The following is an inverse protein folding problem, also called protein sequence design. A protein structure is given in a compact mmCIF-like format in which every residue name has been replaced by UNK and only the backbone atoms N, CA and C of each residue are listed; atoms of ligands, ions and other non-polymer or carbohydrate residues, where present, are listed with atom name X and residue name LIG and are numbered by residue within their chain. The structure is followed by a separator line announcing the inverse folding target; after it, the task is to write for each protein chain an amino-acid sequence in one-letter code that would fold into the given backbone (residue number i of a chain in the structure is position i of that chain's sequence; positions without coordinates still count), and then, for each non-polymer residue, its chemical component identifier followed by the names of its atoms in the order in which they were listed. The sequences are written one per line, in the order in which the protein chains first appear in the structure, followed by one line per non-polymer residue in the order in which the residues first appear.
data_IF_201921636522
#
_entry.id   IF_201921636522
#
_cell.length_a   1.000
_cell.length_b   1.000
_cell.length_c   1.000
_cell.angle_alpha   90.00
_cell.angle_beta   90.00
_cell.angle_gamma   90.00
#
_symmetry.space_group_name_H-M   'P 1'
#
loop_
_entity.id
_entity.type
_entity.pdbx_description
1 polymer ?
#
# COMPACT_ATOMS: atom_id res chain seq x y z
N UNK A 1 73.93 47.82 -16.50
CA UNK A 1 72.42 48.25 -15.89
C UNK A 1 71.72 46.56 -16.99
N UNK A 2 71.66 45.64 -15.96
CA UNK A 2 71.05 44.34 -16.72
C UNK A 2 70.92 43.79 -15.50
N UNK A 3 69.06 43.37 -15.44
CA UNK A 3 68.09 42.92 -14.30
C UNK A 3 68.13 41.71 -14.91
N UNK A 4 68.07 40.86 -13.94
CA UNK A 4 67.45 39.67 -13.82
C UNK A 4 65.80 39.52 -13.52
N UNK A 5 65.08 38.83 -14.17
CA UNK A 5 64.07 38.81 -13.44
C UNK A 5 63.79 37.26 -12.95
N UNK A 6 63.82 37.11 -12.17
CA UNK A 6 63.45 35.87 -11.52
C UNK A 6 61.21 35.37 -11.44
N UNK A 7 60.95 34.58 -11.98
CA UNK A 7 59.92 33.92 -12.03
C UNK A 7 59.49 33.24 -10.70
N UNK A 8 58.96 33.24 -9.74
CA UNK A 8 58.49 32.43 -8.80
C UNK A 8 56.86 32.41 -9.28
N UNK A 9 57.42 30.89 -9.68
CA UNK A 9 55.99 30.25 -9.81
C UNK A 9 55.09 29.76 -8.42
N UNK A 10 54.19 30.90 -7.96
CA UNK A 10 52.64 30.62 -7.06
C UNK A 10 52.51 28.99 -7.27
N UNK A 11 52.77 28.03 -6.81
CA UNK A 11 51.74 26.78 -7.14
C UNK A 11 50.45 26.83 -5.71
N UNK A 12 49.28 27.25 -6.40
CA UNK A 12 48.34 27.10 -4.83
C UNK A 12 48.06 25.38 -4.76
N UNK A 13 48.04 25.28 -3.32
CA UNK A 13 47.73 23.91 -3.15
C UNK A 13 46.10 23.43 -3.80
N UNK A 14 45.78 22.78 -4.34
CA UNK A 14 44.30 22.04 -4.55
C UNK A 14 43.69 21.23 -3.64
N UNK A 15 42.82 22.10 -3.28
CA UNK A 15 42.09 21.86 -2.14
C UNK A 15 41.44 20.82 -2.61
N UNK A 16 41.76 20.00 -2.58
CA UNK A 16 40.67 18.19 -2.25
C UNK A 16 39.45 18.31 -1.37
N UNK A 17 38.69 18.92 -2.07
CA UNK A 17 37.05 19.33 -1.74
C UNK A 17 36.99 17.87 -1.13
N UNK A 18 36.96 17.74 0.66
CA UNK A 18 36.39 16.46 1.13
C UNK A 18 35.10 16.01 0.31
N UNK A 19 34.67 14.70 0.17
CA UNK A 19 33.44 14.56 0.02
C UNK A 19 32.62 14.46 0.77
N UNK A 20 31.43 14.41 0.23
CA UNK A 20 30.17 14.63 1.33
C UNK A 20 29.73 13.24 2.23
N UNK A 21 29.81 13.48 3.45
CA UNK A 21 29.69 12.18 4.04
C UNK A 21 28.00 11.18 3.69
N UNK A 22 28.05 9.88 3.60
CA UNK A 22 27.19 8.98 3.31
C UNK A 22 26.37 8.53 3.64
N UNK A 23 25.89 9.05 5.07
CA UNK A 23 25.16 8.48 5.92
C UNK A 23 26.02 7.40 6.76
N UNK A 24 25.73 6.34 5.97
CA UNK A 24 26.74 4.85 6.47
C UNK A 24 28.01 5.06 6.05
N UNK A 25 28.92 5.00 6.57
CA UNK A 25 30.58 4.66 6.00
C UNK A 25 30.49 3.03 5.38
N UNK A 26 30.15 2.23 5.64
CA UNK A 26 30.58 0.90 5.34
C UNK A 26 29.02 -0.24 5.38
N UNK A 27 29.35 -1.14 5.11
CA UNK A 27 28.35 -2.18 5.41
C UNK A 27 28.52 -3.33 6.10
N UNK A 28 28.28 -3.19 7.42
CA UNK A 28 28.25 -4.93 8.10
C UNK A 28 27.91 -5.93 7.85
N UNK A 29 28.51 -6.89 7.34
CA UNK A 29 27.97 -8.43 7.23
C UNK A 29 26.71 -8.28 8.33
N UNK A 30 25.89 -8.95 7.99
CA UNK A 30 25.05 -9.22 8.49
C UNK A 30 24.86 -11.19 9.12
N UNK A 31 25.52 -10.95 10.50
CA UNK A 31 25.18 -12.91 10.93
C UNK A 31 24.89 -12.74 12.42
N UNK A 32 24.17 -11.42 12.66
CA UNK A 32 23.66 -11.74 13.81
C UNK A 32 22.03 -12.19 13.75
N UNK A 33 21.87 -11.90 13.29
CA UNK A 33 19.79 -12.02 12.62
C UNK A 33 19.76 -13.90 12.64
N UNK A 34 19.17 -14.54 13.32
CA UNK A 34 19.29 -16.14 13.26
C UNK A 34 17.88 -16.35 12.83
N UNK A 35 16.96 -16.17 11.90
CA UNK A 35 15.69 -16.43 11.74
C UNK A 35 15.88 -17.35 10.10
N UNK A 36 15.77 -18.64 10.14
CA UNK A 36 15.71 -19.23 9.05
C UNK A 36 14.58 -20.14 9.17
N UNK A 37 13.18 -19.71 8.54
CA UNK A 37 11.89 -20.83 8.52
C UNK A 37 12.05 -21.70 7.96
N UNK A 38 12.18 -22.11 6.47
CA UNK A 38 13.10 -23.51 5.69
C UNK A 38 13.98 -24.29 6.50
N UNK A 39 14.87 -24.10 7.02
CA UNK A 39 15.29 -24.90 8.06
C UNK A 39 14.94 -25.08 9.61
N UNK A 40 13.09 -24.97 9.60
CA UNK A 40 12.54 -24.89 10.65
C UNK A 40 13.21 -23.73 12.50
N UNK A 41 13.88 -23.17 12.26
CA UNK A 41 14.26 -22.29 12.69
C UNK A 41 13.52 -20.50 12.90
N UNK A 42 12.74 -20.80 13.76
CA UNK A 42 11.97 -19.21 14.14
C UNK A 42 12.34 -19.07 15.86
N UNK A 43 12.82 -18.10 15.81
CA UNK A 43 13.52 -18.17 17.47
C UNK A 43 11.46 -17.33 18.08
N UNK A 44 11.91 -18.18 19.19
CA UNK A 44 10.31 -18.28 19.85
C UNK A 44 10.58 -17.06 20.56
N UNK A 45 11.94 -15.79 20.66
CA UNK A 45 11.84 -14.67 21.27
C UNK A 45 12.72 -14.08 20.23
N UNK A 46 12.29 -12.47 20.78
CA UNK A 46 13.48 -11.07 19.84
C UNK A 46 14.76 -11.30 20.65
N UNK A 47 15.03 -11.76 21.71
CA UNK A 47 16.58 -11.83 22.12
C UNK A 47 17.03 -13.34 21.87
N UNK A 48 16.15 -13.89 21.36
CA UNK A 48 17.21 -15.25 20.50
C UNK A 48 17.36 -15.04 18.70
N UNK A 49 16.58 -13.67 18.61
CA UNK A 49 16.62 -14.20 17.23
C UNK A 49 18.10 -13.14 16.02
N UNK A 50 18.71 -12.24 17.75
CA UNK A 50 19.70 -11.76 16.99
C UNK A 50 19.44 -10.06 16.63
N UNK A 51 18.28 -9.41 16.49
CA UNK A 51 17.88 -8.34 16.51
C UNK A 51 18.96 -7.53 17.14
N UNK A 52 18.71 -7.40 18.14
CA UNK A 52 19.62 -6.14 19.34
C UNK A 52 20.83 -7.17 19.41
N UNK A 53 21.59 -6.48 19.55
CA UNK A 53 22.85 -6.45 20.50
C UNK A 53 22.86 -6.07 22.02
N UNK A 54 22.29 -5.11 22.38
CA UNK A 54 21.49 -5.11 23.59
C UNK A 54 19.49 -4.74 23.01
N UNK A 55 18.89 -5.99 24.20
CA UNK A 55 17.76 -5.48 24.29
C UNK A 55 17.14 -4.83 24.95
N UNK A 56 17.63 -4.66 26.18
CA UNK A 56 17.23 -3.75 27.17
C UNK A 56 17.59 -2.61 26.89
N UNK A 57 18.32 -1.81 26.48
CA UNK A 57 18.67 -0.67 25.71
C UNK A 57 18.36 -0.88 24.55
N UNK A 58 17.29 -1.75 23.45
CA UNK A 58 17.18 -1.82 22.19
C UNK A 58 18.26 -1.16 20.82
N UNK A 59 18.93 -1.44 21.36
CA UNK A 59 20.36 -1.19 20.37
C UNK A 59 20.27 -1.94 19.44
N UNK A 60 19.77 -2.04 17.93
CA UNK A 60 20.23 -3.05 17.25
C UNK A 60 21.84 -3.21 16.40
N UNK A 61 21.59 -4.89 16.40
CA UNK A 61 23.05 -5.12 15.73
C UNK A 61 23.45 -4.65 14.59
N UNK A 62 24.82 -4.50 14.34
CA UNK A 62 25.40 -3.82 14.10
C UNK A 62 25.02 -4.36 12.27
N UNK A 63 25.03 -5.08 12.06
CA UNK A 63 24.60 -6.00 10.62
C UNK A 63 23.40 -5.47 9.83
N UNK A 64 22.52 -4.97 10.67
CA UNK A 64 21.51 -4.16 10.62
C UNK A 64 21.20 -2.84 9.45
N UNK A 65 20.22 -2.53 8.42
CA UNK A 65 20.74 -1.51 7.98
C UNK A 65 19.38 -0.29 8.08
N UNK A 66 19.59 0.92 9.48
CA UNK A 66 18.10 1.25 9.12
C UNK A 66 17.55 2.33 7.86
N UNK A 67 16.38 2.30 8.12
CA UNK A 67 15.85 3.41 6.90
C UNK A 67 14.38 3.86 6.96
N UNK A 68 14.17 5.01 6.31
CA UNK A 68 12.87 5.68 6.68
C UNK A 68 11.75 5.34 5.08
N UNK A 69 10.85 5.88 5.28
CA UNK A 69 9.89 5.70 3.84
C UNK A 69 9.10 6.85 3.89
N UNK A 70 9.07 7.51 3.09
CA UNK A 70 8.35 9.10 2.63
C UNK A 70 6.59 9.00 2.99
N UNK A 71 5.89 7.93 3.01
CA UNK A 71 4.56 7.77 3.31
C UNK A 71 4.60 6.55 4.12
N UNK A 72 4.18 6.69 5.37
CA UNK A 72 4.26 6.10 6.62
C UNK A 72 2.65 4.99 6.07
N UNK A 73 2.91 3.70 6.58
CA UNK A 73 1.88 2.76 6.67
C UNK A 73 1.32 3.23 8.04
N UNK A 74 0.01 3.63 8.19
CA UNK A 74 -0.47 3.85 9.74
C UNK A 74 -0.82 2.92 9.99
N UNK A 75 -0.54 2.45 11.74
CA UNK A 75 -1.24 1.91 12.30
C UNK A 75 -1.69 1.91 13.76
N UNK A 76 -2.62 2.46 13.56
CA UNK A 76 -3.31 2.78 15.02
C UNK A 76 -2.26 3.82 16.39
N UNK A 77 -1.49 4.64 15.60
CA UNK A 77 -0.79 6.08 15.80
C UNK A 77 0.66 5.45 16.49
N UNK A 78 1.09 3.80 16.15
CA UNK A 78 2.25 3.84 16.49
C UNK A 78 3.25 3.97 15.57
N UNK A 79 4.41 4.51 16.35
CA UNK A 79 5.56 4.86 15.62
C UNK A 79 6.41 3.34 15.07
N UNK A 80 7.80 4.02 14.03
CA UNK A 80 7.99 2.54 13.45
C UNK A 80 9.73 2.54 13.45
N UNK A 81 10.03 2.20 13.34
CA UNK A 81 12.00 1.74 13.47
C UNK A 81 11.91 0.67 12.41
N UNK A 82 12.32 0.80 11.21
CA UNK A 82 12.36 -0.11 10.44
C UNK A 82 13.98 -0.53 9.84
N UNK A 83 14.86 -1.52 9.29
CA UNK A 83 15.73 -2.19 9.11
C UNK A 83 15.50 -3.30 7.86
N UNK A 84 16.85 -3.08 7.19
CA UNK A 84 16.91 -4.55 6.31
C UNK A 84 17.96 -5.14 7.06
N UNK A 85 17.86 -6.34 6.62
CA UNK A 85 18.65 -7.16 7.27
C UNK A 85 18.75 -8.49 6.07
N UNK A 86 20.29 -8.27 5.26
CA UNK A 86 20.58 -9.27 4.47
C UNK A 86 21.64 -9.85 4.74
N UNK A 87 21.31 -11.12 4.31
CA UNK A 87 22.56 -12.36 4.30
C UNK A 87 23.91 -12.38 4.26
N UNK A 88 24.66 -11.99 4.79
CA UNK A 88 26.31 -11.83 4.84
C UNK A 88 26.21 -10.03 3.98
N UNK A 89 26.85 -10.37 2.84
CA UNK A 89 27.06 -9.39 1.78
C UNK A 89 26.51 -9.56 0.71
N UNK A 90 25.43 -10.29 0.78
CA UNK A 90 24.34 -10.72 -0.48
C UNK A 90 23.41 -9.41 -0.93
N UNK A 91 23.01 -8.94 -1.95
CA UNK A 91 22.94 -7.79 -2.73
C UNK A 91 21.13 -7.49 -3.44
N UNK A 92 20.74 -6.65 -3.11
CA UNK A 92 18.86 -6.33 -3.87
C UNK A 92 19.85 -6.44 -5.54
N UNK A 93 18.57 -6.46 -5.96
CA UNK A 93 18.57 -6.29 -7.54
C UNK A 93 17.90 -4.64 -7.28
N UNK A 94 18.40 -3.71 -8.23
CA UNK A 94 17.57 -2.85 -7.92
C UNK A 94 16.30 -2.83 -8.91
N UNK A 95 15.88 -1.13 -8.56
CA UNK A 95 14.59 -1.14 -9.93
C UNK A 95 13.88 0.32 -9.84
N UNK A 96 14.07 0.84 -10.73
CA UNK A 96 14.38 2.84 -10.71
C UNK A 96 12.85 2.94 -10.32
N UNK A 97 11.78 1.67 -10.89
CA UNK A 97 10.27 2.45 -11.30
C UNK A 97 9.11 1.24 -9.87
N UNK A 98 10.01 -0.15 -9.90
CA UNK A 98 9.56 -1.24 -9.47
C UNK A 98 9.71 -1.56 -8.43
N UNK A 99 9.45 -3.06 -8.10
CA UNK A 99 9.69 -3.57 -6.89
C UNK A 99 11.47 -3.87 -6.39
N UNK A 100 11.83 -3.43 -5.47
CA UNK A 100 13.22 -4.07 -5.44
C UNK A 100 12.98 -5.71 -5.31
N UNK A 101 14.13 -6.69 -5.61
CA UNK A 101 14.22 -8.00 -5.28
C UNK A 101 15.27 -8.54 -4.40
N UNK A 102 14.93 -9.12 -3.64
CA UNK A 102 15.79 -9.08 -2.23
C UNK A 102 16.33 -10.79 -2.27
N UNK A 103 17.96 -10.81 -2.04
CA UNK A 103 18.55 -12.26 -1.88
C UNK A 103 17.51 -13.31 -0.63
N UNK A 104 18.06 -14.49 -1.32
CA UNK A 104 17.36 -15.55 -0.36
C UNK A 104 17.54 -14.96 1.32
N UNK A 105 16.69 -15.83 1.73
CA UNK A 105 16.22 -15.31 3.46
C UNK A 105 17.18 -13.82 3.91
N UNK A 106 16.47 -12.90 2.99
CA UNK A 106 16.63 -11.59 3.38
C UNK A 106 15.78 -11.44 4.34
N UNK A 107 15.57 -10.44 5.60
CA UNK A 107 14.78 -9.75 6.38
C UNK A 107 14.25 -8.41 6.45
N UNK A 108 13.12 -7.95 6.81
CA UNK A 108 12.65 -6.85 6.68
C UNK A 108 12.05 -6.63 7.97
N UNK A 109 12.64 -5.98 8.93
CA UNK A 109 12.14 -5.68 10.33
C UNK A 109 11.19 -4.68 10.60
N UNK A 110 10.28 -4.47 11.50
CA UNK A 110 9.63 -3.20 11.82
C UNK A 110 9.30 -3.62 13.61
N UNK A 111 9.84 -2.26 14.02
CA UNK A 111 9.63 -2.29 15.71
C UNK A 111 8.23 -1.40 15.77
N UNK A 112 7.21 -1.48 16.42
CA UNK A 112 6.31 -0.66 16.56
C UNK A 112 6.43 0.02 17.91
N UNK A 113 6.08 1.31 18.25
CA UNK A 113 6.64 1.42 19.50
C UNK A 113 5.01 2.76 19.64
N UNK A 114 4.27 2.72 21.20
CA UNK A 114 3.13 3.58 21.73
C UNK A 114 3.81 4.51 22.48
N UNK A 115 3.29 5.71 22.58
CA UNK A 115 3.22 6.75 23.45
C UNK A 115 2.51 6.34 24.87
N UNK A 116 2.77 5.91 25.95
CA UNK A 116 1.89 5.83 27.10
C UNK A 116 1.78 7.60 27.77
N UNK A 117 2.75 7.83 27.16
CA UNK A 117 1.90 9.49 27.94
C UNK A 117 1.90 9.98 26.22
N UNK A 118 0.45 10.28 26.36
CA UNK A 118 -0.17 11.37 24.54
C UNK A 118 0.66 12.26 24.55
N UNK A 119 1.60 12.75 23.45
CA UNK A 119 2.57 13.63 22.75
C UNK A 119 3.83 13.59 23.70
N UNK A 120 3.77 12.61 24.35
CA UNK A 120 5.45 12.60 24.91
C UNK A 120 6.32 11.73 24.50
N UNK A 121 7.41 11.94 23.58
CA UNK A 121 8.31 11.17 22.58
C UNK A 121 8.87 10.07 23.52
N UNK A 122 9.18 10.95 25.07
CA UNK A 122 10.37 9.58 25.76
C UNK A 122 9.42 8.75 26.83
N UNK A 123 8.33 8.96 26.89
CA UNK A 123 7.07 7.88 26.86
C UNK A 123 7.08 6.86 26.15
N UNK A 124 7.68 6.68 24.80
CA UNK A 124 8.07 5.66 23.84
C UNK A 124 7.81 4.21 24.26
N UNK A 125 7.09 3.43 24.41
CA UNK A 125 7.04 1.60 24.42
C UNK A 125 7.00 0.81 23.66
N UNK A 126 8.29 -0.20 23.34
CA UNK A 126 8.19 -1.14 22.24
C UNK A 126 6.99 -1.89 22.58
N UNK A 127 6.03 -2.44 21.52
CA UNK A 127 4.67 -2.93 21.67
C UNK A 127 4.89 -4.61 20.84
N UNK A 128 5.73 -4.22 19.84
CA UNK A 128 5.66 -5.15 18.55
C UNK A 128 7.02 -5.21 18.03
N UNK A 129 7.46 -6.32 17.61
CA UNK A 129 8.44 -6.59 16.54
C UNK A 129 8.00 -7.47 15.54
N UNK A 130 8.33 -7.00 13.95
CA UNK A 130 7.89 -7.69 12.99
C UNK A 130 8.77 -8.29 12.53
N UNK A 131 8.94 -9.16 11.74
CA UNK A 131 9.48 -9.58 10.31
C UNK A 131 8.70 -10.54 9.48
N UNK A 132 9.62 -9.96 8.17
CA UNK A 132 9.76 -9.93 7.13
C UNK A 132 9.97 -11.39 6.44
N UNK A 133 10.20 -12.51 6.36
CA UNK A 133 11.47 -13.25 5.96
C UNK A 133 11.40 -14.00 4.83
N UNK A 134 12.14 -13.52 3.66
CA UNK A 134 12.60 -14.38 2.04
C UNK A 134 12.58 -15.84 2.49
N UNK A 135 11.35 -16.60 2.10
CA UNK A 135 11.61 -17.95 1.78
C UNK A 135 12.40 -18.62 0.79
N UNK A 136 14.09 -18.73 0.74
CA UNK A 136 15.12 -19.30 0.41
C UNK A 136 14.96 -18.67 -1.09
N UNK A 137 15.31 -19.23 -1.93
CA UNK A 137 15.41 -19.03 -3.34
C UNK A 137 13.96 -18.56 -4.04
N UNK A 138 12.85 -18.99 -3.10
CA UNK A 138 11.33 -18.45 -3.59
C UNK A 138 10.84 -17.24 -3.72
N UNK A 139 9.99 -16.52 -4.16
CA UNK A 139 9.17 -15.54 -4.13
C UNK A 139 8.51 -14.76 -2.78
N UNK A 140 8.20 -16.30 -2.10
CA UNK A 140 7.47 -16.43 -0.58
C UNK A 140 8.37 -15.72 0.07
N UNK A 141 7.28 -15.44 1.08
CA UNK A 141 7.61 -14.30 2.24
C UNK A 141 6.64 -15.13 3.50
N UNK A 142 7.51 -14.94 4.48
CA UNK A 142 6.79 -15.25 5.78
C UNK A 142 6.80 -14.06 6.77
N UNK A 143 5.99 -13.83 7.38
CA UNK A 143 5.46 -12.68 8.26
C UNK A 143 5.30 -13.75 9.73
N UNK A 144 6.28 -12.58 10.99
CA UNK A 144 6.23 -13.30 12.60
C UNK A 144 5.94 -12.14 12.47
N UNK A 145 5.42 -12.40 14.04
CA UNK A 145 4.97 -10.91 14.90
C UNK A 145 5.26 -11.57 16.26
N UNK A 146 6.35 -10.70 17.05
CA UNK A 146 6.49 -10.79 18.17
C UNK A 146 5.48 -9.88 19.24
N UNK A 147 4.87 -10.23 20.19
CA UNK A 147 4.06 -9.94 21.15
C UNK A 147 5.13 -9.48 22.31
N UNK A 148 5.94 -7.86 22.95
CA UNK A 148 6.56 -7.65 23.85
C UNK A 148 6.02 -7.44 25.08
N UNK A 149 6.37 -7.66 26.40
CA UNK A 149 5.82 -7.79 27.85
C UNK A 149 5.46 -6.00 27.31
N UNK A 150 5.09 -6.20 29.32
CA UNK A 150 4.31 -4.75 29.28
C UNK A 150 5.64 -3.82 29.98
N UNK A 151 7.04 -4.69 30.21
CA UNK A 151 7.85 -4.07 31.05
C UNK A 151 9.07 -3.42 29.61
N UNK A 152 8.86 -3.54 28.70
CA UNK A 152 9.68 -4.34 26.65
C UNK A 152 11.05 -5.06 27.46
N UNK A 153 10.95 -6.09 28.19
CA UNK A 153 12.63 -6.50 28.12
C UNK A 153 12.75 -7.77 26.83
N UNK A 154 11.76 -8.26 26.71
CA UNK A 154 11.31 -9.13 25.68
C UNK A 154 10.49 -9.09 24.87
N UNK A 155 10.46 -10.44 23.67
CA UNK A 155 8.83 -10.34 22.74
C UNK A 155 8.93 -11.78 22.29
N UNK A 156 7.93 -12.62 22.67
CA UNK A 156 6.96 -13.79 22.29
C UNK A 156 6.77 -13.81 20.94
N UNK A 157 7.37 -15.04 19.98
CA UNK A 157 6.72 -15.15 18.76
C UNK A 157 5.25 -15.33 19.00
N UNK A 158 4.09 -15.14 17.84
CA UNK A 158 2.66 -15.55 17.79
C UNK A 158 2.07 -16.25 17.10
N UNK A 159 1.63 -17.41 17.16
CA UNK A 159 1.25 -18.52 16.49
C UNK A 159 -0.12 -17.82 15.84
N UNK A 160 -1.00 -16.86 16.64
CA UNK A 160 -2.03 -16.58 15.87
C UNK A 160 -2.30 -14.58 16.02
N UNK A 161 -2.97 -14.41 15.91
CA UNK A 161 -3.59 -13.15 15.69
C UNK A 161 -3.86 -12.63 17.64
N UNK A 162 -3.38 -11.61 18.22
CA UNK A 162 -3.60 -11.29 19.42
C UNK A 162 -3.82 -9.54 19.74
N UNK A 163 -4.44 -9.48 20.76
CA UNK A 163 -4.44 -7.95 21.16
C UNK A 163 -4.41 -7.68 22.68
N UNK A 164 -3.45 -6.66 22.90
CA UNK A 164 -3.03 -6.39 24.20
C UNK A 164 -3.59 -5.11 24.41
N UNK A 165 -4.44 -4.76 25.84
CA UNK A 165 -4.67 -3.37 26.34
C UNK A 165 -3.58 -2.94 26.97
N UNK A 166 -3.06 -1.13 26.72
CA UNK A 166 -2.24 -0.33 27.22
C UNK A 166 -2.99 0.75 27.59
N UNK A 167 -3.51 1.24 29.11
CA UNK A 167 -3.44 2.82 29.19
C UNK A 167 -2.23 4.01 28.87
N UNK A 168 -3.26 4.56 28.44
CA UNK A 168 -2.36 6.01 27.55
C UNK A 168 -3.16 7.15 28.35
N UNK A 169 -1.97 7.60 29.50
CA UNK A 169 -2.10 8.73 30.25
C UNK A 169 -2.35 10.04 29.05
N UNK A 170 -3.80 10.17 29.05
CA UNK A 170 -4.25 11.46 28.50
C UNK A 170 -4.98 12.56 29.10
N UNK A 171 -4.47 13.66 29.38
CA UNK A 171 -5.21 14.84 29.81
C UNK A 171 -6.55 15.50 29.62
N UNK A 172 -6.67 14.59 28.04
CA UNK A 172 -8.12 14.99 27.94
C UNK A 172 -9.25 13.92 28.33
N UNK A 173 -8.36 13.00 28.95
CA UNK A 173 -9.76 11.73 29.54
C UNK A 173 -10.21 11.90 30.80
N UNK A 174 -11.83 11.52 30.85
CA UNK A 174 -12.31 12.08 31.69
C UNK A 174 -11.58 11.41 33.32
N UNK A 175 -10.69 10.36 33.33
CA UNK A 175 -10.34 9.96 34.03
C UNK A 175 -8.65 10.21 34.13
N UNK A 176 -7.92 10.87 33.37
CA UNK A 176 -6.59 11.16 32.51
C UNK A 176 -6.13 10.10 32.16
N UNK A 177 -6.45 8.78 32.08
CA UNK A 177 -6.19 7.52 30.84
C UNK A 177 -7.28 7.46 29.91
N UNK A 178 -6.70 7.07 28.60
CA UNK A 178 -7.67 6.11 27.65
C UNK A 178 -6.80 5.23 27.63
N UNK A 179 -7.92 3.90 27.47
CA UNK A 179 -7.56 2.36 27.12
C UNK A 179 -7.22 2.76 25.52
N UNK A 180 -5.76 2.02 25.26
CA UNK A 180 -5.91 1.66 23.70
C UNK A 180 -5.51 -0.12 23.62
N UNK A 181 -6.36 -0.81 22.44
CA UNK A 181 -6.29 -1.82 22.35
C UNK A 181 -5.19 -2.27 21.05
N UNK A 182 -4.05 -2.71 20.99
CA UNK A 182 -3.17 -2.62 20.13
C UNK A 182 -3.26 -4.23 19.36
N UNK A 183 -3.30 -4.36 18.11
CA UNK A 183 -3.76 -5.80 17.58
C UNK A 183 -2.49 -6.17 17.04
N UNK A 184 -1.70 -7.42 17.35
CA UNK A 184 -1.08 -7.86 16.74
C UNK A 184 -1.55 -8.96 15.85
N UNK A 185 -1.02 -9.21 14.19
CA UNK A 185 -1.55 -10.08 13.09
C UNK A 185 -0.85 -11.22 13.27
N UNK A 186 -1.56 -11.96 12.72
CA UNK A 186 -0.98 -13.48 12.71
C UNK A 186 -0.67 -13.80 11.51
N UNK A 187 0.06 -14.48 11.29
CA UNK A 187 0.42 -15.33 9.93
C UNK A 187 -0.83 -14.94 8.41
N UNK A 188 -2.17 -15.30 8.69
CA UNK A 188 -2.77 -15.06 7.82
C UNK A 188 -3.18 -13.86 7.22
N UNK A 189 -3.01 -13.16 8.39
CA UNK A 189 -3.57 -11.59 8.47
C UNK A 189 -2.47 -10.87 7.83
N UNK A 190 -1.04 -11.13 8.17
CA UNK A 190 -0.13 -10.62 7.00
C UNK A 190 -0.21 -11.03 5.60
N UNK A 191 -0.54 -12.33 5.31
CA UNK A 191 -0.40 -12.60 3.93
C UNK A 191 -1.92 -12.24 3.54
N UNK A 192 -2.46 -11.49 3.81
CA UNK A 192 -3.94 -10.65 3.09
C UNK A 192 -2.97 -9.33 2.18
N UNK A 193 -1.86 -8.62 2.87
CA UNK A 193 -1.11 -7.68 2.41
C UNK A 193 0.22 -7.98 1.60
N UNK A 194 0.92 -9.25 1.88
CA UNK A 194 1.62 -9.35 1.33
C UNK A 194 1.77 -10.36 0.34
N UNK A 195 1.45 -9.88 -0.84
CA UNK A 195 0.85 -10.26 -1.57
C UNK A 195 1.84 -10.29 -2.87
N UNK A 196 1.61 -11.37 -3.79
CA UNK A 196 2.62 -11.38 -5.45
C UNK A 196 2.71 -10.29 -5.81
N UNK A 197 1.13 -9.85 -6.35
CA UNK A 197 1.00 -8.47 -7.07
C UNK A 197 1.42 -7.65 -6.45
N UNK A 198 1.52 -7.16 -5.12
CA UNK A 198 1.61 -6.71 -4.03
C UNK A 198 3.01 -6.02 -4.14
N UNK A 199 4.34 -7.36 -4.38
CA UNK A 199 5.80 -6.99 -4.50
C UNK A 199 5.99 -7.65 -3.14
N UNK A 200 4.95 -8.78 -2.27
CA UNK A 200 5.66 -9.15 -1.02
C UNK A 200 5.92 -7.65 0.01
N UNK A 201 7.19 -7.22 -0.13
CA UNK A 201 7.84 -6.24 0.67
C UNK A 201 6.80 -4.60 0.67
N UNK A 202 6.26 -4.98 1.51
CA UNK A 202 5.38 -3.30 1.46
C UNK A 202 6.24 -2.00 1.84
N UNK A 203 5.86 -1.00 1.20
CA UNK A 203 6.95 0.54 1.54
C UNK A 203 8.46 0.56 1.52
N UNK A 204 9.07 -0.88 0.57
CA UNK A 204 10.69 -0.50 -0.06
C UNK A 204 11.09 -0.70 -1.20
N UNK A 205 10.53 0.62 -1.97
CA UNK A 205 10.70 0.48 -3.24
C UNK A 205 11.49 2.12 -3.61
N UNK A 206 12.22 2.27 -4.97
CA UNK A 206 13.03 3.77 -5.36
C UNK A 206 12.00 4.84 -4.21
N UNK A 207 11.05 5.01 -5.18
CA UNK A 207 9.89 5.81 -4.60
C UNK A 207 9.68 6.41 -2.70
N UNK A 208 9.61 5.50 -2.52
CA UNK A 208 9.63 5.56 -1.13
C UNK A 208 11.31 5.88 -0.22
N UNK A 209 12.12 5.39 -0.91
CA UNK A 209 13.18 5.58 -0.27
C UNK A 209 14.09 6.27 -0.76
N UNK A 210 13.68 7.57 -1.91
CA UNK A 210 14.40 8.82 -2.26
C UNK A 210 13.58 9.86 -1.15
N UNK A 211 14.62 9.99 -0.30
CA UNK A 211 14.46 11.14 0.48
C UNK A 211 15.55 10.81 1.39
N UNK A 212 16.03 12.11 2.25
CA UNK A 212 17.11 12.73 2.95
C UNK A 212 16.67 11.63 4.27
N UNK A 213 17.57 11.03 5.16
CA UNK A 213 17.64 9.94 6.19
C UNK A 213 18.91 10.45 6.88
N UNK A 214 18.69 10.55 8.65
CA UNK A 214 19.84 10.70 9.80
C UNK A 214 20.01 9.36 10.05
N UNK A 215 21.24 9.16 9.46
CA UNK A 215 22.30 7.97 9.72
C UNK A 215 22.91 8.31 11.62
N UNK A 216 22.32 8.47 12.16
CA UNK A 216 23.00 9.13 13.92
C UNK A 216 23.67 10.37 13.57
N UNK A 217 23.39 11.29 13.29
CA UNK A 217 24.09 12.73 13.10
C UNK A 217 24.05 12.96 11.86
N UNK A 218 24.41 12.28 10.66
CA UNK A 218 24.91 12.39 9.25
C UNK A 218 23.95 12.22 8.43
N UNK A 219 22.93 13.04 7.89
CA UNK A 219 21.94 13.07 7.40
C UNK A 219 22.65 13.21 5.64
N UNK A 220 21.74 12.14 5.25
CA UNK A 220 21.97 12.51 3.19
C UNK A 220 20.60 11.46 2.32
N UNK A 221 20.44 11.36 1.66
CA UNK A 221 19.86 10.68 0.89
C UNK A 221 20.08 8.79 0.92
N UNK A 222 18.70 8.66 1.05
CA UNK A 222 18.90 7.15 1.66
C UNK A 222 19.29 6.45 0.18
N UNK A 223 19.05 6.65 -1.19
CA UNK A 223 19.27 6.23 -2.05
C UNK A 223 21.07 6.11 -2.65
N UNK A 224 21.62 7.26 -1.81
CA UNK A 224 22.99 7.69 -1.64
C UNK A 224 23.58 6.49 -0.80
N UNK A 225 23.19 6.58 0.43
CA UNK A 225 23.84 5.22 1.62
C UNK A 225 23.54 4.52 1.16
N UNK A 226 22.45 4.15 0.82
CA UNK A 226 22.62 2.38 0.02
C UNK A 226 23.20 1.95 -0.75
N UNK A 227 23.29 2.88 -2.35
CA UNK A 227 24.45 2.52 -3.41
C UNK A 227 25.73 2.69 -2.41
N UNK A 228 25.99 3.75 -1.97
CA UNK A 228 27.59 3.94 -1.37
C UNK A 228 28.10 2.17 -0.39
N UNK A 229 27.35 1.85 0.31
CA UNK A 229 27.34 0.74 1.48
C UNK A 229 27.33 -0.30 0.26
N UNK A 230 27.23 -0.55 -0.91
CA UNK A 230 27.01 -1.46 -1.84
C UNK A 230 25.88 -2.61 -1.48
N UNK A 231 24.47 -1.72 -1.00
CA UNK A 231 23.28 -2.75 -1.49
C UNK A 231 22.79 -3.21 -2.00
N UNK A 232 23.01 -2.51 -3.21
CA UNK A 232 22.65 -3.42 -4.78
C UNK A 232 23.85 -4.05 -5.85
N UNK A 233 22.80 -5.12 -6.68
CA UNK A 233 24.30 -5.81 -7.39
C UNK A 233 24.53 -4.57 -8.55
N UNK A 234 24.11 -3.30 -8.84
CA UNK A 234 24.67 -2.62 -9.73
C UNK A 234 24.97 -1.08 -9.15
N UNK A 235 25.56 -0.05 -9.72
CA UNK A 235 25.80 1.14 -9.55
C UNK A 235 25.18 2.07 -9.81
N UNK A 236 23.88 2.64 -8.93
CA UNK A 236 23.03 3.50 -9.33
C UNK A 236 23.62 4.87 -9.55
N UNK A 237 24.76 5.23 -9.56
CA UNK A 237 24.89 6.64 -9.94
C UNK A 237 25.07 7.45 -8.26
N UNK A 238 25.43 8.54 -8.29
CA UNK A 238 25.04 9.42 -7.18
C UNK A 238 24.54 10.96 -7.32
N UNK A 239 23.47 10.64 -8.49
CA UNK A 239 22.42 11.57 -9.26
C UNK A 239 21.24 10.91 -9.06
N UNK A 240 20.21 11.10 -7.70
CA UNK A 240 18.80 10.49 -7.29
C UNK A 240 17.86 11.39 -7.62
N UNK A 241 17.92 12.75 -7.69
CA UNK A 241 17.11 13.77 -8.47
C UNK A 241 16.00 13.22 -9.95
N UNK A 242 16.77 12.36 -10.28
CA UNK A 242 15.54 12.15 -11.48
C UNK A 242 14.80 10.57 -10.71
N UNK A 243 15.14 10.28 -10.02
CA UNK A 243 13.95 8.53 -9.37
C UNK A 243 13.20 9.39 -8.77
N UNK A 244 11.90 8.36 -8.98
CA UNK A 244 10.56 8.81 -8.56
C UNK A 244 10.60 9.15 -7.16
N UNK A 245 9.81 10.04 -5.90
CA UNK A 245 9.64 10.09 -5.01
C UNK A 245 8.82 10.13 -4.66
N UNK A 246 7.72 9.40 -3.63
CA UNK A 246 6.43 9.68 -3.12
C UNK A 246 6.40 11.03 -2.23
N UNK A 247 5.62 12.08 -2.37
CA UNK A 247 5.24 12.72 -1.46
C UNK A 247 5.15 12.50 0.00
N UNK A 248 5.83 13.36 0.60
CA UNK A 248 5.39 13.12 2.24
C UNK A 248 3.97 13.47 2.65
N UNK A 249 3.12 12.56 3.55
CA UNK A 249 1.70 13.11 3.58
C UNK A 249 2.01 14.07 4.78
N UNK A 250 2.59 14.56 5.30
CA UNK A 250 2.96 15.83 6.50
C UNK A 250 3.52 16.93 5.95
N UNK A 251 4.18 17.04 5.01
CA UNK A 251 5.02 18.23 4.70
C UNK A 251 4.12 19.27 3.45
N UNK A 252 3.30 20.01 4.64
CA UNK A 252 2.55 21.01 3.83
C UNK A 252 3.14 21.89 2.92
N UNK A 253 4.57 21.61 2.65
CA UNK A 253 5.14 22.03 1.27
C UNK A 253 4.82 21.75 0.36
N UNK A 254 4.62 20.72 0.20
CA UNK A 254 3.93 19.82 -1.32
C UNK A 254 2.36 19.86 -1.76
N UNK A 255 2.18 19.21 -3.10
CA UNK A 255 0.74 19.32 -3.08
C UNK A 255 0.08 18.84 -2.85
N UNK A 256 -0.79 19.09 -2.18
CA UNK A 256 -1.88 18.60 -1.30
C UNK A 256 -2.53 16.82 -2.54
N UNK A 257 -2.62 17.15 -3.70
CA UNK A 257 -3.04 15.89 -4.28
C UNK A 257 -2.10 14.73 -3.98
N UNK A 258 -0.45 15.15 -4.47
CA UNK A 258 0.78 14.33 -3.95
C UNK A 258 0.16 13.51 -2.81
N UNK A 259 0.23 14.30 -1.62
CA UNK A 259 0.29 13.79 -0.57
C UNK A 259 -1.13 12.92 -0.25
N UNK A 260 -1.84 13.14 -0.39
CA UNK A 260 -2.94 12.74 -0.56
C UNK A 260 -2.44 10.79 -1.27
N UNK A 261 -2.56 11.23 -2.68
CA UNK A 261 -2.29 9.84 -3.36
C UNK A 261 -1.03 8.91 -2.79
N UNK A 262 0.13 9.52 -2.17
CA UNK A 262 1.14 9.04 -1.58
C UNK A 262 0.57 8.12 0.08
N UNK A 263 -0.60 8.88 0.87
CA UNK A 263 -0.95 8.34 1.53
C UNK A 263 -1.98 6.85 0.92
N UNK A 264 -2.89 7.33 0.12
CA UNK A 264 -3.44 6.47 -0.32
C UNK A 264 -2.46 4.76 -1.14
N UNK A 265 -1.11 5.21 -1.55
CA UNK A 265 -0.84 3.99 -2.08
C UNK A 265 0.18 3.46 -0.96
N UNK A 266 0.32 4.12 0.07
CA UNK A 266 1.13 3.25 0.67
C UNK A 266 0.31 2.35 1.97
N UNK A 267 -1.10 2.82 2.13
CA UNK A 267 -2.25 2.86 3.05
C UNK A 267 -3.41 1.56 2.41
N UNK A 268 -3.56 1.80 1.22
CA UNK A 268 -4.19 0.99 0.43
C UNK A 268 -4.07 0.26 -0.61
N UNK A 269 -3.05 0.82 -1.23
CA UNK A 269 -2.95 -0.16 -2.71
C UNK A 269 -2.56 -1.62 -3.19
N UNK A 270 -1.96 -1.79 -1.84
CA UNK A 270 -1.08 -2.97 -1.55
C UNK A 270 -2.72 -4.28 -1.79
N UNK A 271 -3.75 -3.75 -1.36
CA UNK A 271 -4.95 -4.45 -1.28
C UNK A 271 -6.22 -4.27 -2.81
N UNK A 272 -5.63 -2.32 -3.09
CA UNK A 272 -6.43 -1.96 -4.11
C UNK A 272 -5.57 -1.82 -5.32
N UNK A 273 -5.37 -2.51 -6.14
CA UNK A 273 -4.72 -3.23 -6.96
C UNK A 273 -5.23 -4.17 -8.05
N UNK A 274 -4.81 -4.11 -9.47
CA UNK A 274 -4.89 -5.00 -10.38
C UNK A 274 -4.47 -6.71 -9.68
N UNK A 275 -4.95 -7.66 -10.14
CA UNK A 275 -4.56 -9.20 -9.76
C UNK A 275 -4.63 -9.23 -8.16
N UNK A 276 -5.50 -8.64 -7.45
CA UNK A 276 -5.40 -8.83 -5.80
C UNK A 276 -6.65 -9.12 -5.52
N UNK A 277 -7.18 -9.90 -4.81
CA UNK A 277 -8.92 -10.26 -4.23
C UNK A 277 -9.01 -9.12 -3.53
N UNK A 278 -9.89 -8.17 -4.10
CA UNK A 278 -10.57 -7.08 -3.51
C UNK A 278 -11.87 -7.03 -3.34
N UNK A 279 -12.07 -6.34 -2.54
CA UNK A 279 -13.62 -6.20 -2.49
C UNK A 279 -14.26 -4.98 -3.12
N UNK A 280 -13.28 -4.24 -4.24
CA UNK A 280 -13.65 -3.23 -4.97
C UNK A 280 -12.63 -3.03 -6.40
N UNK A 281 -13.04 -3.13 -7.04
CA UNK A 281 -12.00 -2.77 -8.61
C UNK A 281 -11.26 -1.46 -8.46
N UNK A 282 -10.99 -0.71 -7.62
CA UNK A 282 -10.12 0.70 -7.44
C UNK A 282 -8.65 0.26 -7.81
N UNK A 283 -7.66 0.98 -8.48
CA UNK A 283 -6.36 1.42 -8.39
C UNK A 283 -5.82 2.50 -7.31
N UNK A 284 -5.32 2.29 -6.51
CA UNK A 284 -4.71 3.51 -5.49
C UNK A 284 -3.16 3.64 -5.74
N UNK A 285 -2.72 2.76 -6.30
CA UNK A 285 -1.55 2.96 -6.91
C UNK A 285 -0.84 3.93 -7.11
N UNK A 286 0.57 4.70 -6.36
CA UNK A 286 0.78 6.34 -6.90
C UNK A 286 1.08 6.46 -8.45
N UNK A 287 0.97 5.81 -9.48
CA UNK A 287 1.66 6.10 -10.27
C UNK A 287 0.98 6.38 -11.19
N UNK A 288 -0.60 5.47 -10.76
CA UNK A 288 -1.51 5.40 -11.85
C UNK A 288 -2.21 6.67 -12.07
N UNK A 289 -2.51 7.26 -13.40
CA UNK A 289 -3.46 8.93 -13.51
C UNK A 289 -4.58 8.28 -12.79
N UNK A 290 -5.39 9.36 -12.12
CA UNK A 290 -6.29 9.48 -11.20
C UNK A 290 -7.80 9.04 -11.90
N UNK A 291 -7.90 9.66 -13.11
CA UNK A 291 -8.78 9.13 -14.06
C UNK A 291 -8.94 7.74 -14.90
N UNK A 292 -7.69 7.20 -14.10
CA UNK A 292 -7.30 5.13 -14.51
C UNK A 292 -7.47 4.53 -13.34
N UNK A 293 -7.84 5.28 -11.62
CA UNK A 293 -8.09 4.53 -10.54
C UNK A 293 -9.38 3.90 -10.36
N UNK A 294 -10.26 3.98 -11.57
CA UNK A 294 -12.01 3.86 -11.16
C UNK A 294 -12.00 4.28 -9.75
N UNK A 295 -11.93 5.27 -9.28
CA UNK A 295 -12.35 6.25 -7.92
C UNK A 295 -13.28 7.54 -8.12
N UNK A 296 -12.93 8.34 -9.29
CA UNK A 296 -13.58 9.68 -9.37
C UNK A 296 -15.15 9.42 -10.24
N UNK A 297 -15.67 9.97 -9.67
CA UNK A 297 -17.47 9.87 -10.17
C UNK A 297 -17.51 7.89 -10.40
N UNK A 298 -16.70 7.03 -9.38
CA UNK A 298 -17.36 5.61 -9.48
C UNK A 298 -18.54 5.55 -8.67
N UNK A 299 -19.05 4.58 -8.92
CA UNK A 299 -20.23 4.19 -8.18
C UNK A 299 -19.46 2.85 -7.20
N UNK A 300 -19.59 2.70 -5.25
CA UNK A 300 -19.18 1.76 -4.74
C UNK A 300 -19.89 0.56 -4.89
N UNK A 301 -18.83 -0.40 -4.49
CA UNK A 301 -19.28 -1.95 -5.07
C UNK A 301 -20.14 -2.35 -3.61
N UNK A 302 -19.77 -1.62 -2.72
CA UNK A 302 -20.08 -1.77 -1.08
C UNK A 302 -21.23 -1.54 -0.82
N UNK A 303 -22.20 -0.76 -1.55
CA UNK A 303 -23.03 0.07 -0.69
C UNK A 303 -22.53 1.85 -0.64
N UNK A 304 -23.34 2.82 -0.15
CA UNK A 304 -22.92 4.18 -0.66
C UNK A 304 -22.78 4.81 1.44
N UNK A 305 -22.60 3.92 2.11
CA UNK A 305 -22.41 4.24 3.60
C UNK A 305 -23.55 5.22 4.11
N UNK A 306 -25.01 5.29 3.24
CA UNK A 306 -25.61 5.98 3.66
C UNK A 306 -25.82 7.30 3.22
N UNK A 307 -25.43 7.49 2.10
CA UNK A 307 -24.76 8.73 1.00
C UNK A 307 -26.01 8.48 -0.32
N UNK A 308 -26.97 9.59 -0.38
CA UNK A 308 -27.94 9.40 -1.68
C UNK A 308 -26.90 9.71 -2.95
N UNK A 309 -27.10 8.73 -3.78
CA UNK A 309 -26.15 7.96 -5.10
C UNK A 309 -24.75 7.98 -5.21
N UNK A 310 -24.13 8.60 -3.79
CA UNK A 310 -22.49 8.56 -3.53
C UNK A 310 -22.12 8.05 -3.79
N UNK A 311 -20.60 8.71 -4.60
CA UNK A 311 -19.52 8.06 -4.91
C UNK A 311 -17.96 7.87 -4.34
N UNK A 312 -17.19 7.05 -4.79
CA UNK A 312 -15.99 6.50 -4.08
C UNK A 312 -15.58 8.05 -4.27
N UNK A 313 -15.25 8.55 -4.92
CA UNK A 313 -14.71 10.24 -4.58
C UNK A 313 -15.76 10.66 -5.46
N UNK A 314 -16.39 11.81 -4.79
CA UNK A 314 -17.26 12.72 -5.30
C UNK A 314 -16.69 14.20 -5.37
N UNK A 315 -16.24 14.47 -6.32
CA UNK A 315 -15.09 16.35 -6.64
C UNK A 315 -15.40 16.69 -5.20
N UNK A 316 -15.47 17.98 -5.27
CA UNK A 316 -16.13 19.20 -4.06
C UNK A 316 -16.59 18.52 -3.11
N UNK A 317 -17.04 17.48 -2.85
CA UNK A 317 -17.86 16.61 -2.20
C UNK A 317 -17.54 15.88 -1.16
N UNK A 318 -16.27 15.85 -0.15
CA UNK A 318 -16.07 14.66 0.75
C UNK A 318 -17.14 13.86 1.50
N UNK A 319 -18.15 14.65 1.92
CA UNK A 319 -19.23 13.78 2.95
C UNK A 319 -20.21 13.04 2.31
N UNK A 320 -20.60 13.09 0.71
CA UNK A 320 -20.55 12.23 0.25
C UNK A 320 -20.06 11.07 -0.68
N UNK A 321 -18.36 11.30 -0.26
CA UNK A 321 -17.22 10.35 -1.23
C UNK A 321 -16.99 9.08 -0.04
N UNK A 322 -17.47 8.15 -0.36
CA UNK A 322 -17.15 6.83 0.52
C UNK A 322 -15.95 6.57 0.60
N UNK A 323 -15.12 6.61 -0.26
CA UNK A 323 -13.59 6.57 -0.03
C UNK A 323 -13.18 6.98 1.70
N UNK A 324 -13.57 8.62 1.62
CA UNK A 324 -13.88 9.28 3.12
C UNK A 324 -14.56 8.61 4.08
N UNK A 325 -15.45 8.73 3.75
CA UNK A 325 -16.42 7.76 4.44
C UNK A 325 -15.84 6.36 5.32
N UNK A 326 -15.36 5.81 4.44
CA UNK A 326 -14.89 4.55 5.07
C UNK A 326 -13.76 4.63 5.77
N UNK A 327 -12.65 5.72 5.94
CA UNK A 327 -11.66 5.77 6.56
C UNK A 327 -12.18 6.15 8.46
N UNK A 328 -13.57 6.80 8.38
CA UNK A 328 -14.48 6.87 9.62
C UNK A 328 -15.06 5.86 10.06
N UNK A 329 -15.51 4.78 9.17
CA UNK A 329 -16.01 3.61 9.92
C UNK A 329 -15.66 2.61 10.82
N UNK A 330 -16.08 2.06 11.87
CA UNK A 330 -15.88 0.97 12.32
C UNK A 330 -16.79 -0.24 12.00
N UNK A 331 -17.60 -0.27 10.96
CA UNK A 331 -18.36 -1.53 10.92
C UNK A 331 -17.22 -2.34 9.93
N UNK A 332 -18.01 -3.17 9.71
CA UNK A 332 -17.37 -4.33 8.35
C UNK A 332 -17.21 -3.31 7.28
N UNK A 333 -17.24 -2.38 6.76
CA UNK A 333 -17.05 -2.09 5.42
C UNK A 333 -15.61 -0.62 5.61
N UNK A 334 -14.92 -0.50 7.15
CA UNK A 334 -14.35 -0.36 7.31
C UNK A 334 -12.78 0.35 6.32
N UNK A 335 -12.05 0.44 6.63
CA UNK A 335 -10.66 0.27 5.19
C UNK A 335 -9.64 1.38 6.27
N UNK A 336 -8.36 0.64 6.85
CA UNK A 336 -8.08 -0.17 6.20
C UNK A 336 -9.04 -1.42 7.39
N UNK A 337 -9.12 -2.86 6.53
CA UNK A 337 -9.65 -3.56 7.61
C UNK A 337 -9.39 -4.40 8.27
N UNK A 338 -7.56 -4.25 8.16
CA UNK A 338 -6.94 -5.14 9.26
C UNK A 338 -5.72 -4.25 9.77
N UNK A 339 -5.29 -4.36 10.98
CA UNK A 339 -4.44 -4.05 11.42
C UNK A 339 -4.84 -2.12 11.93
N UNK A 340 -6.08 -2.17 11.77
CA UNK A 340 -6.73 -0.72 12.26
C UNK A 340 -7.90 -0.87 13.02
N UNK A 341 -7.57 -0.12 14.59
CA UNK A 341 -8.60 -0.11 15.38
C UNK A 341 -9.21 1.29 15.66
N UNK A 342 -8.45 2.68 15.18
CA UNK A 342 -9.07 3.65 15.80
C UNK A 342 -8.90 4.48 14.23
N UNK A 343 -9.63 5.91 14.14
CA UNK A 343 -9.88 6.13 12.65
C UNK A 343 -8.45 6.85 13.10
N UNK A 344 -7.33 7.14 11.85
CA UNK A 344 -6.61 8.28 11.30
C UNK A 344 -6.74 9.39 11.24
N UNK A 345 -7.00 9.66 11.64
CA UNK A 345 -7.79 11.96 11.66
C UNK A 345 -6.78 12.46 10.90
N UNK A 346 -5.65 12.43 11.00
CA UNK A 346 -4.78 13.57 10.43
C UNK A 346 -4.95 13.05 8.72
N UNK A 347 -4.84 11.69 8.74
CA UNK A 347 -4.66 10.97 7.19
C UNK A 347 -5.99 10.92 6.95
N UNK A 348 -7.13 11.14 7.29
CA UNK A 348 -8.85 11.18 6.80
C UNK A 348 -9.05 12.73 6.64
N UNK A 349 -8.00 13.39 7.55
CA UNK A 349 -8.26 15.49 6.88
C UNK A 349 -7.84 15.61 5.39
N UNK A 350 -6.08 14.77 5.61
CA UNK A 350 -5.16 14.96 4.14
C UNK A 350 -6.41 14.68 3.06
N UNK A 351 -7.14 13.08 3.29
CA UNK A 351 -8.11 12.71 2.27
C UNK A 351 -9.05 13.89 2.00
N UNK A 352 -9.69 14.15 3.35
CA UNK A 352 -11.11 15.20 2.99
C UNK A 352 -10.76 16.73 2.43
N UNK A 353 -9.69 16.93 2.42
CA UNK A 353 -9.03 18.27 2.56
C UNK A 353 -8.83 18.25 1.03
N UNK A 354 -8.37 16.95 0.51
CA UNK A 354 -7.82 17.00 -1.24
C UNK A 354 -9.40 16.66 -2.07
N UNK A 355 -10.33 15.99 -1.39
CA UNK A 355 -11.56 15.74 -2.07
C UNK A 355 -11.74 17.38 -2.27
N UNK A 356 -12.41 17.84 -1.26
CA UNK A 356 -12.53 18.82 -1.41
C UNK A 356 -12.54 20.29 -2.03
N UNK A 357 -11.05 20.04 -2.10
CA UNK A 357 -9.91 21.08 -3.58
C UNK A 357 -10.22 20.50 -4.92
N UNK A 358 -11.02 19.16 -5.44
CA UNK A 358 -11.22 19.26 -6.81
C UNK A 358 -12.21 20.01 -6.87
N UNK A 359 -11.88 20.30 -8.23
CA UNK A 359 -12.76 21.39 -9.08
C UNK A 359 -13.97 20.28 -9.16
N UNK A 360 -15.43 20.40 -8.27
CA UNK A 360 -16.82 19.98 -8.95
C UNK A 360 -17.04 20.00 -10.57
N UNK A 361 -17.07 19.20 -10.96
CA UNK A 361 -17.46 19.50 -12.41
C UNK A 361 -18.75 20.85 -12.14
N UNK A 362 -18.42 21.89 -12.43
CA UNK A 362 -19.36 23.00 -12.47
C UNK A 362 -20.41 22.83 -14.14
N UNK A 363 -20.83 21.63 -14.88
CA UNK A 363 -21.74 21.57 -15.84
C UNK A 363 -22.98 21.70 -14.78
N UNK A 364 -23.63 22.88 -15.45
CA UNK A 364 -24.80 22.89 -15.12
C UNK A 364 -25.36 21.85 -15.69
N UNK A 365 -26.52 20.74 -15.29
CA UNK A 365 -27.33 19.92 -16.24
C UNK A 365 -27.92 20.55 -17.35
N UNK A 366 -27.20 20.62 -17.97
CA UNK A 366 -27.32 20.96 -19.93
C UNK A 366 -26.98 19.66 -20.35
N UNK A 367 -28.03 19.06 -21.40
CA UNK A 367 -28.25 17.94 -21.71
C UNK A 367 -26.79 18.22 -23.25
N UNK A 368 -25.75 17.62 -23.02
CA UNK A 368 -25.08 17.64 -24.28
C UNK A 368 -24.21 16.48 -24.11
N UNK A 369 -24.62 15.41 -24.12
CA UNK A 369 -24.40 14.60 -25.78
C UNK A 369 -23.14 14.86 -26.21
N UNK A 370 -22.26 14.18 -25.84
CA UNK A 370 -21.18 13.45 -26.70
C UNK A 370 -21.94 12.11 -26.12
N UNK A 371 -22.26 11.27 -27.57
CA UNK A 371 -22.22 10.06 -27.59
C UNK A 371 -21.25 8.74 -27.06
N UNK A 372 -21.15 8.60 -26.11
CA UNK A 372 -20.44 7.64 -25.53
C UNK A 372 -20.46 6.07 -26.16
N UNK A 373 -19.58 5.69 -27.36
CA UNK A 373 -20.47 4.67 -28.41
C UNK A 373 -20.43 3.45 -27.68
N UNK A 374 -21.95 2.86 -27.77
CA UNK A 374 -22.58 1.68 -27.16
C UNK A 374 -21.37 0.50 -27.27
N UNK A 375 -21.23 -0.01 -26.29
CA UNK A 375 -19.87 -0.63 -25.87
C UNK A 375 -20.50 -2.08 -25.07
N UNK A 376 -19.91 -3.30 -25.03
CA UNK A 376 -19.66 -4.73 -23.80
C UNK A 376 -17.90 -5.22 -24.14
N UNK A 377 -17.98 -4.65 -22.49
CA UNK A 377 -16.87 -5.48 -22.66
C UNK A 377 -16.42 -6.34 -22.13
N UNK A 378 -15.85 -7.34 -22.08
CA UNK A 378 -15.17 -8.64 -21.17
C UNK A 378 -15.52 -8.88 -19.95
N UNK A 379 -16.51 -10.36 -19.83
CA UNK A 379 -16.66 -10.03 -18.24
C UNK A 379 -14.99 -10.66 -17.32
N UNK A 380 -14.85 -10.15 -16.04
CA UNK A 380 -13.89 -10.09 -15.15
C UNK A 380 -14.30 -10.71 -13.61
N UNK A 381 -13.96 -11.96 -13.00
CA UNK A 381 -13.26 -12.54 -13.84
C UNK A 381 -13.67 -13.61 -14.70
N UNK A 382 -12.71 -13.96 -15.83
CA UNK A 382 -12.98 -15.40 -16.67
C UNK A 382 -11.91 -15.47 -17.12
N UNK A 383 -11.80 -16.91 -16.40
CA UNK A 383 -13.05 -18.06 -16.12
C UNK A 383 -13.25 -17.43 -15.05
N UNK A 384 -14.52 -18.23 -13.87
CA UNK A 384 -14.96 -17.69 -12.79
C UNK A 384 -15.63 -18.76 -12.01
N UNK A 385 -15.87 -18.69 -11.10
CA UNK A 385 -16.20 -19.77 -9.82
C UNK A 385 -17.50 -19.26 -9.11
N UNK A 386 -17.63 -18.14 -8.61
CA UNK A 386 -18.64 -17.94 -7.80
C UNK A 386 -19.59 -17.28 -8.18
N UNK A 387 -19.04 -15.60 -9.18
CA UNK A 387 -19.53 -14.39 -9.47
C UNK A 387 -18.76 -14.21 -10.68
N UNK A 388 -19.51 -13.16 -11.43
CA UNK A 388 -18.32 -12.55 -12.46
C UNK A 388 -19.35 -11.43 -13.12
N UNK A 389 -18.45 -10.12 -13.16
CA UNK A 389 -18.90 -8.80 -13.48
C UNK A 389 -18.85 -8.58 -15.13
N UNK A 390 -19.84 -7.65 -15.46
CA UNK A 390 -20.15 -7.38 -17.02
C UNK A 390 -19.90 -6.05 -17.02
N UNK A 391 -19.25 -5.12 -17.72
CA UNK A 391 -19.57 -3.87 -17.86
C UNK A 391 -19.83 -3.74 -19.20
N UNK A 392 -20.80 -2.84 -19.28
CA UNK A 392 -21.21 -2.51 -20.85
C UNK A 392 -21.70 -0.58 -20.93
N UNK A 393 -21.58 -0.39 -21.74
CA UNK A 393 -22.02 1.07 -21.93
C UNK A 393 -23.22 1.49 -23.22
N UNK A 394 -23.85 2.51 -22.36
CA UNK A 394 -25.13 2.73 -23.39
C UNK A 394 -24.87 4.22 -24.12
N UNK A 395 -25.04 4.52 -25.64
CA UNK A 395 -24.94 5.54 -26.26
C UNK A 395 -26.26 6.55 -26.53
N UNK A 396 -27.17 6.17 -26.12
CA UNK A 396 -28.25 6.70 -26.41
C UNK A 396 -29.55 6.17 -25.07
N UNK A 397 -30.11 6.67 -24.92
CA UNK A 397 -31.25 6.45 -23.90
C UNK A 397 -32.20 5.43 -24.67
N UNK A 398 -32.18 4.61 -24.05
CA UNK A 398 -33.55 3.40 -24.47
C UNK A 398 -33.40 2.27 -23.82
N UNK A 399 -34.27 0.79 -24.33
CA UNK A 399 -34.13 0.14 -23.90
C UNK A 399 -33.11 -1.03 -23.80
N UNK A 400 -32.53 -1.17 -22.76
CA UNK A 400 -31.65 -1.92 -22.77
C UNK A 400 -31.76 -3.33 -22.17
N UNK A 401 -31.07 -5.23 -22.92
CA UNK A 401 -31.63 -5.71 -22.76
C UNK A 401 -29.81 -6.53 -22.53
N UNK A 402 -29.65 -7.21 -21.90
CA UNK A 402 -28.24 -7.65 -21.37
C UNK A 402 -28.87 -9.63 -20.75
N UNK A 403 -28.51 -10.47 -21.32
CA UNK A 403 -29.08 -11.83 -21.32
C UNK A 403 -28.02 -12.77 -22.00
N UNK A 404 -27.99 -13.96 -20.22
CA UNK A 404 -27.06 -14.37 -20.51
C UNK A 404 -27.84 -16.02 -21.51
N UNK A 405 -26.88 -16.74 -22.31
CA UNK A 405 -27.28 -18.01 -22.94
C UNK A 405 -26.28 -19.09 -22.70
N UNK A 406 -26.49 -20.27 -22.64
CA UNK A 406 -25.94 -21.25 -22.41
C UNK A 406 -25.18 -21.73 -24.19
N UNK A 407 -24.15 -22.83 -24.51
CA UNK A 407 -23.14 -22.87 -25.61
C UNK A 407 -24.43 -23.71 -26.61
N UNK A 408 -25.80 -23.67 -26.42
CA UNK A 408 -26.78 -24.14 -27.38
C UNK A 408 -27.10 -23.20 -27.72
N UNK A 409 -27.06 -21.65 -27.46
CA UNK A 409 -27.97 -20.32 -27.27
C UNK A 409 -29.29 -20.15 -26.75
N UNK A 410 -29.68 -21.20 -26.03
CA UNK A 410 -31.07 -21.18 -24.57
C UNK A 410 -30.28 -20.39 -24.00
N UNK A 411 -31.60 -19.46 -23.53
CA UNK A 411 -31.60 -17.85 -22.88
C UNK A 411 -31.24 -18.97 -21.49
N UNK A 412 -30.64 -18.37 -20.54
CA UNK A 412 -30.41 -18.94 -19.06
C UNK A 412 -30.85 -17.93 -18.18
N UNK A 413 -30.63 -17.00 -18.65
CA UNK A 413 -31.17 -15.72 -17.25
C UNK A 413 -30.50 -14.38 -18.23
N UNK A 414 -32.05 -13.24 -17.91
CA UNK A 414 -31.68 -12.12 -18.37
C UNK A 414 -31.14 -11.18 -16.70
N UNK A 415 -30.02 -10.57 -17.19
CA UNK A 415 -29.78 -10.20 -16.06
C UNK A 415 -30.05 -8.15 -16.11
N UNK A 416 -29.94 -7.66 -17.16
CA UNK A 416 -30.80 -6.26 -16.97
C UNK A 416 -32.12 -6.73 -18.16
N UNK A 417 -33.21 -5.54 -17.96
CA UNK A 417 -34.34 -5.54 -19.08
C UNK A 417 -34.68 -4.09 -18.11
N UNK A 418 -33.97 -2.91 -19.01
CA UNK A 418 -34.49 -1.37 -17.98
C UNK A 418 -34.24 -0.55 -19.47
N UNK A 419 -35.22 0.74 -19.28
CA UNK A 419 -34.77 1.90 -19.46
C UNK A 419 -33.49 2.12 -19.14
N UNK A 420 -32.09 2.64 -20.09
CA UNK A 420 -31.25 3.36 -19.68
C UNK A 420 -30.61 4.81 -20.06
N UNK A 421 -30.33 5.50 -19.32
CA UNK A 421 -29.68 6.57 -20.19
C UNK A 421 -28.14 6.49 -20.57
N UNK A 422 -27.85 7.24 -21.44
CA UNK A 422 -25.88 7.13 -21.90
C UNK A 422 -25.21 7.17 -20.49
N UNK A 423 -24.69 6.14 -20.25
CA UNK A 423 -23.26 5.89 -19.60
C UNK A 423 -23.11 4.44 -19.40
N UNK A 424 -22.31 4.73 -18.60
CA UNK A 424 -21.17 3.07 -17.80
C UNK A 424 -22.22 2.50 -17.26
N UNK A 425 -22.54 1.29 -17.24
CA UNK A 425 -23.71 -0.29 -15.93
C UNK A 425 -22.37 -0.92 -15.91
N UNK A 426 -22.94 -1.79 -14.87
CA UNK A 426 -22.46 -2.86 -14.38
C UNK A 426 -23.26 -3.87 -13.94
N UNK A 427 -23.24 -4.59 -14.09
CA UNK A 427 -24.15 -6.10 -13.90
C UNK A 427 -23.06 -6.90 -12.87
N UNK A 428 -23.66 -7.58 -12.29
CA UNK A 428 -22.93 -9.04 -11.08
C UNK A 428 -23.53 -10.30 -11.49
N UNK A 429 -23.33 -11.14 -12.23
CA UNK A 429 -23.89 -12.63 -12.07
C UNK A 429 -23.01 -13.45 -11.72
N UNK A 430 -24.01 -13.98 -10.67
CA UNK A 430 -24.07 -15.19 -9.53
C UNK A 430 -24.04 -16.79 -9.60
N UNK A 431 -23.94 -16.82 -11.23
CA UNK A 431 -24.15 -18.23 -11.70
C UNK A 431 -25.21 -18.64 -11.11
N UNK A 432 -26.25 -18.25 -11.40
CA UNK A 432 -27.63 -18.94 -11.28
C UNK A 432 -28.17 -18.58 -12.35
N UNK A 433 -29.15 -19.67 -12.71
CA UNK A 433 -30.06 -19.50 -13.72
C UNK A 433 -31.48 -18.54 -13.33
N UNK A 434 -32.42 -18.53 -14.53
CA UNK A 434 -33.76 -17.50 -13.77
C UNK A 434 -34.59 -18.44 -12.82
N UNK A 435 -34.43 -19.44 -12.65
CA UNK A 435 -35.22 -20.32 -11.62
C UNK A 435 -34.53 -20.30 -9.91
N UNK A 436 -33.02 -19.84 -10.40
CA UNK A 436 -32.76 -19.47 -9.10
C UNK A 436 -31.43 -20.93 -8.89
N UNK A 437 -31.53 -21.77 -9.33
CA UNK A 437 -30.48 -23.03 -9.82
C UNK A 437 -29.46 -22.54 -9.67
N UNK A 438 -28.37 -23.58 -9.41
CA UNK A 438 -27.33 -23.22 -10.33
C UNK A 438 -26.98 -23.67 -11.54
N UNK A 439 -26.10 -22.61 -12.21
CA UNK A 439 -25.62 -22.91 -13.48
C UNK A 439 -24.53 -23.87 -13.57
N UNK A 440 -24.71 -24.89 -14.46
CA UNK A 440 -23.26 -25.83 -14.67
C UNK A 440 -22.44 -24.80 -14.92
N UNK A 441 -20.94 -26.27 -14.52
CA UNK A 441 -19.78 -25.66 -15.98
C UNK A 441 -19.57 -25.72 -16.79
N UNK A 442 -19.17 -24.55 -17.33
CA UNK A 442 -19.17 -24.25 -18.76
C UNK A 442 -19.10 -23.06 -19.37
N UNK A 443 -18.94 -22.60 -20.55
CA UNK A 443 -19.16 -22.00 -21.78
C UNK A 443 -20.75 -21.62 -21.69
N UNK A 444 -20.58 -19.80 -21.50
CA UNK A 444 -22.33 -19.40 -21.94
C UNK A 444 -21.70 -17.93 -22.40
N UNK A 445 -22.60 -17.22 -23.18
CA UNK A 445 -22.38 -16.14 -23.62
C UNK A 445 -23.35 -15.23 -23.27
N UNK A 446 -23.10 -14.46 -23.25
CA UNK A 446 -23.61 -12.62 -22.59
C UNK A 446 -24.09 -11.74 -24.00
N UNK A 447 -25.31 -11.10 -23.99
CA UNK A 447 -25.79 -10.61 -25.34
C UNK A 447 -26.00 -9.30 -24.84
N UNK A 448 -25.51 -7.84 -25.44
CA UNK A 448 -26.12 -6.45 -25.05
C UNK A 448 -26.84 -6.36 -25.89
N UNK A 449 -27.84 -5.68 -26.10
CA UNK A 449 -29.10 -5.21 -27.25
C UNK A 449 -29.43 -3.93 -26.72
N UNK A 450 -28.97 -2.91 -27.56
CA UNK A 450 -29.98 -1.94 -27.44
C UNK A 450 -30.08 -0.75 -28.55
N UNK A 451 -31.91 -0.52 -28.84
CA UNK A 451 -31.82 -0.24 -30.03
C UNK A 451 -30.97 -1.36 -31.24
N UNK A 452 -30.67 -0.39 -32.24
CA UNK A 452 -30.07 -1.82 -33.27
C UNK A 452 -28.71 -1.76 -32.87
N UNK A 453 -28.34 -1.64 -31.65
CA UNK A 453 -26.59 -2.07 -31.38
C UNK A 453 -26.88 -3.23 -30.65
N UNK A 454 -25.81 -4.28 -31.22
CA UNK A 454 -26.44 -6.10 -30.69
C UNK A 454 -24.40 -6.70 -30.23
N UNK A 455 -24.33 -6.67 -29.17
CA UNK A 455 -22.82 -6.87 -28.93
C UNK A 455 -23.22 -8.59 -28.46
N UNK A 456 -22.03 -9.79 -28.54
CA UNK A 456 -21.86 -10.87 -27.40
C UNK A 456 -20.41 -11.00 -27.12
N UNK A 457 -20.00 -11.45 -25.85
CA UNK A 457 -19.41 -12.20 -25.70
C UNK A 457 -19.16 -13.19 -24.92
N UNK A 458 -17.88 -14.39 -24.69
CA UNK A 458 -18.08 -15.36 -24.04
C UNK A 458 -17.51 -15.42 -22.72
N UNK A 459 -18.17 -16.13 -21.65
CA UNK A 459 -17.60 -16.37 -20.18
C UNK A 459 -17.52 -17.64 -20.25
N UNK A 460 -16.55 -18.03 -18.95
CA UNK A 460 -16.56 -19.96 -18.74
C UNK A 460 -16.56 -19.83 -16.71
N UNK A 461 -17.83 -20.38 -16.45
CA UNK A 461 -17.72 -20.84 -15.19
C UNK A 461 -17.30 -22.31 -15.12
N UNK A 462 -16.43 -22.19 -14.17
CA UNK A 462 -15.84 -23.25 -13.18
C UNK A 462 -16.07 -23.37 -12.01
N UNK A 463 -16.93 -24.17 -11.76
CA UNK A 463 -16.91 -25.15 -10.30
C UNK A 463 -16.36 -26.41 -10.01
#
# INVERSE_FOLDING_TARGET
MLLFIVLLALMAPSAVLAQAPYGLQERVPNHSLLIAPVEGRVPQTVSESGLFSDVAAQIPAAGLIPYGVNSVLWSDGTAKTRFIALPGQSQIEFSAAGVWKFPPNAVVVKNFYLELEKGNLASRHIVETRFLVKRGPTDAWDGFSYMWDLEGEDAILLEEAATQSYLIADPEAEDGFREYVHFYPGPEDCALCHTGPAGYVLGLNTAQMNRSYDYGGIVDNQLRTLNHIGLFTEDIGEHYDGFPQWADPTDASLPLADRSRAYLAANCAHCHRPNVVSRSTIDLRYDIPLEETNTLNWVPSLGALGTEEGFIIDPGDPENSTLYLRLLTFSSNRMPPVASTLVDWEGSDLIRRWIASMDQPTAVQGLATVPEEAGLAQNFPNPFNAHTTIVYKVGETGPVELALYDAVGQKVRTLVQAEQAPGSYTVRWDGRTADGSLAASGTYLYRLRMGDYSAARQLILVR
#
